data_IF_069278862921
#
_entry.id   IF_069278862921
#
_cell.length_a   1.000
_cell.length_b   1.000
_cell.length_c   1.000
_cell.angle_alpha   90.00
_cell.angle_beta   90.00
_cell.angle_gamma   90.00
#
_symmetry.space_group_name_H-M   'P 1'
#
loop_
_entity.id
_entity.type
_entity.pdbx_description
1 polymer ?
#
# COMPACT_ATOMS: atom_id res chain seq x y z
N UNK A 1 0.95 24.14 7.13
CA UNK A 1 1.52 23.16 8.16
C UNK A 1 2.53 23.64 8.87
N UNK A 2 2.83 23.70 10.36
CA UNK A 2 3.84 24.59 10.86
C UNK A 2 5.33 23.91 10.77
N UNK A 3 5.03 22.72 10.82
CA UNK A 3 6.03 21.65 10.67
C UNK A 3 6.69 21.36 9.37
N UNK A 4 6.13 21.37 8.23
CA UNK A 4 6.67 21.32 6.87
C UNK A 4 7.86 22.72 7.00
N UNK A 5 7.90 23.52 6.89
CA UNK A 5 7.94 25.00 6.98
C UNK A 5 9.02 24.94 7.60
N UNK A 6 9.26 24.45 8.84
CA UNK A 6 10.16 24.31 10.02
C UNK A 6 11.08 23.20 9.29
N UNK A 7 10.64 22.13 8.37
CA UNK A 7 11.74 21.19 8.02
C UNK A 7 12.29 22.01 6.71
N UNK A 8 11.59 22.86 6.23
CA UNK A 8 12.13 23.98 5.29
C UNK A 8 13.62 24.69 5.03
N UNK A 9 13.03 25.20 6.61
CA UNK A 9 13.87 26.35 7.40
C UNK A 9 15.29 25.58 7.51
N UNK A 10 15.25 24.31 8.23
CA UNK A 10 16.05 23.48 8.35
C UNK A 10 16.60 22.88 7.31
N UNK A 11 16.77 22.42 6.11
CA UNK A 11 16.79 22.78 5.16
C UNK A 11 17.96 23.71 4.77
N UNK A 12 17.93 24.77 5.35
CA UNK A 12 19.00 26.10 4.81
C UNK A 12 20.46 26.11 5.87
N UNK A 13 20.20 25.03 6.80
CA UNK A 13 20.66 25.17 8.20
C UNK A 13 21.44 23.53 8.74
N UNK A 14 20.79 22.50 8.34
CA UNK A 14 21.37 21.36 8.95
C UNK A 14 21.36 20.61 7.96
N UNK A 15 22.95 20.11 7.79
CA UNK A 15 23.40 19.20 6.62
C UNK A 15 22.88 17.79 6.39
N UNK A 16 22.06 17.32 7.27
CA UNK A 16 21.15 15.89 6.38
C UNK A 16 20.21 16.09 6.01
N UNK A 17 19.36 17.68 6.39
CA UNK A 17 18.03 18.19 5.62
C UNK A 17 18.26 18.18 4.21
N UNK A 18 19.25 19.02 4.47
CA UNK A 18 20.29 19.35 3.36
C UNK A 18 20.59 18.29 2.03
N UNK A 19 21.18 17.28 2.36
CA UNK A 19 21.68 15.70 2.21
C UNK A 19 20.02 15.10 1.01
N UNK A 20 18.93 15.15 1.92
CA UNK A 20 17.93 14.92 1.48
C UNK A 20 17.16 15.60 0.21
N UNK A 21 17.36 16.85 0.65
CA UNK A 21 16.92 17.65 -0.40
C UNK A 21 17.84 17.74 -1.53
N UNK A 22 18.99 16.94 -1.25
CA UNK A 22 19.58 17.00 -3.13
C UNK A 22 19.56 15.29 -3.23
N UNK A 23 18.65 14.90 -2.71
CA UNK A 23 18.52 13.72 -3.08
C UNK A 23 19.19 12.64 -2.78
N UNK A 24 19.82 12.87 -1.95
CA UNK A 24 20.56 11.47 -1.41
C UNK A 24 19.91 10.82 -0.15
N UNK A 25 20.01 9.65 -0.43
CA UNK A 25 20.07 8.78 0.85
C UNK A 25 20.29 8.83 2.46
N UNK A 26 19.30 8.74 3.95
CA UNK A 26 20.49 8.82 4.66
C UNK A 26 20.37 7.62 4.89
N UNK A 27 21.68 7.20 5.78
CA UNK A 27 22.29 6.14 6.42
C UNK A 27 20.96 6.14 7.85
N UNK A 28 21.11 4.31 7.95
CA UNK A 28 20.18 4.16 9.68
C UNK A 28 20.79 5.02 10.44
N UNK A 29 21.49 5.33 10.24
CA UNK A 29 22.71 6.14 11.71
C UNK A 29 22.07 7.67 11.35
N UNK A 30 22.41 8.33 10.46
CA UNK A 30 21.84 9.87 10.10
C UNK A 30 20.49 9.58 10.38
N UNK A 31 20.13 8.86 9.99
CA UNK A 31 18.31 9.21 10.21
C UNK A 31 17.93 8.79 11.52
N UNK A 32 18.72 8.59 12.26
CA UNK A 32 18.36 8.17 13.81
C UNK A 32 19.43 9.80 14.38
N UNK A 33 20.14 10.50 13.99
CA UNK A 33 20.67 11.61 14.32
C UNK A 33 19.15 12.80 14.14
N UNK A 34 18.92 12.85 12.89
CA UNK A 34 18.57 13.62 12.80
C UNK A 34 16.80 13.65 13.42
N UNK A 35 16.27 12.49 13.50
CA UNK A 35 15.05 12.16 14.04
C UNK A 35 15.65 12.51 15.85
N UNK A 36 16.69 12.40 16.67
CA UNK A 36 16.81 12.68 17.76
C UNK A 36 16.70 14.53 18.38
N UNK A 37 16.83 14.89 16.79
CA UNK A 37 17.03 16.25 16.69
C UNK A 37 15.79 17.22 16.42
N UNK A 38 15.00 16.39 15.71
CA UNK A 38 13.58 16.78 15.52
C UNK A 38 12.70 16.75 16.57
N UNK A 39 13.22 15.33 16.93
CA UNK A 39 12.24 15.33 18.58
C UNK A 39 12.65 16.22 19.75
N UNK A 40 13.71 17.25 19.69
CA UNK A 40 13.93 18.18 20.72
C UNK A 40 12.81 19.16 21.22
N UNK A 41 12.08 19.24 21.53
CA UNK A 41 11.08 20.51 22.01
C UNK A 41 11.48 21.90 21.89
N UNK A 42 12.70 21.98 20.60
CA UNK A 42 12.53 22.86 19.87
C UNK A 42 11.60 23.01 19.08
N UNK A 43 11.66 21.64 17.94
CA UNK A 43 10.81 21.10 17.29
C UNK A 43 9.66 21.16 17.70
N UNK A 44 9.45 19.94 18.59
CA UNK A 44 7.96 18.97 18.78
C UNK A 44 7.72 18.56 17.95
N UNK A 45 8.58 17.78 17.48
CA UNK A 45 7.38 16.78 16.09
C UNK A 45 8.46 15.37 16.00
N UNK A 46 7.61 14.37 16.47
CA UNK A 46 8.12 13.12 16.54
C UNK A 46 7.52 12.02 15.49
N UNK A 47 8.32 11.26 15.01
CA UNK A 47 7.39 10.18 13.84
C UNK A 47 6.21 9.83 14.49
N UNK A 48 6.24 9.59 15.49
CA UNK A 48 4.66 8.81 15.86
C UNK A 48 3.59 9.72 15.93
N UNK A 49 3.65 11.02 15.90
CA UNK A 49 2.92 12.44 15.44
C UNK A 49 2.80 12.69 14.25
N UNK A 50 3.84 12.35 13.65
CA UNK A 50 3.35 12.37 11.75
C UNK A 50 2.71 11.15 11.17
N UNK A 51 2.77 9.97 11.77
CA UNK A 51 1.80 9.02 11.37
C UNK A 51 0.97 9.45 11.46
N UNK A 52 0.49 10.11 12.55
CA UNK A 52 -1.28 9.80 13.39
C UNK A 52 -1.55 11.09 12.05
N UNK A 53 -0.56 12.33 12.22
CA UNK A 53 -1.10 13.63 11.78
C UNK A 53 -1.61 13.31 10.00
N UNK A 54 -0.88 12.03 9.43
CA UNK A 54 -1.06 11.79 8.14
C UNK A 54 -1.64 10.72 8.02
N UNK A 55 -2.36 10.17 8.64
CA UNK A 55 -3.00 8.78 8.64
C UNK A 55 -2.36 7.70 7.99
N UNK A 56 -0.82 7.70 8.05
CA UNK A 56 0.32 7.04 7.59
C UNK A 56 1.33 5.90 9.13
N UNK A 57 0.51 4.86 9.14
CA UNK A 57 1.44 4.24 10.00
C UNK A 57 2.70 3.47 9.84
N UNK A 58 2.84 3.42 8.84
CA UNK A 58 3.96 2.89 8.26
C UNK A 58 5.19 4.11 7.83
N UNK A 59 4.66 5.11 7.76
CA UNK A 59 5.66 6.17 7.44
C UNK A 59 6.91 6.24 8.09
N UNK A 60 7.91 6.68 7.62
CA UNK A 60 9.11 6.78 8.10
C UNK A 60 9.40 8.45 7.91
N UNK A 61 10.54 8.93 9.13
CA UNK A 61 10.56 10.24 9.19
C UNK A 61 11.09 10.81 8.25
N UNK A 62 12.12 9.54 7.12
CA UNK A 62 12.97 10.28 5.96
C UNK A 62 11.96 10.83 5.03
N UNK A 63 10.54 10.01 4.79
CA UNK A 63 9.68 10.04 3.93
C UNK A 63 8.42 11.37 4.11
N UNK A 64 8.45 11.69 5.44
CA UNK A 64 7.95 12.69 6.14
C UNK A 64 8.87 13.84 5.53
N UNK A 65 10.32 14.21 5.63
CA UNK A 65 11.35 15.20 5.52
C UNK A 65 10.97 15.25 4.12
N UNK A 66 11.18 14.34 3.30
CA UNK A 66 11.28 14.07 1.60
C UNK A 66 9.49 14.83 1.40
N UNK A 67 8.17 14.48 2.31
CA UNK A 67 7.33 15.23 2.40
C UNK A 67 7.52 16.86 2.28
N UNK A 68 7.96 17.37 3.02
CA UNK A 68 7.99 17.96 3.44
C UNK A 68 8.84 19.21 3.06
N UNK A 69 9.59 18.52 1.92
CA UNK A 69 10.71 19.39 1.01
C UNK A 69 10.05 19.51 -0.37
N UNK A 70 8.69 19.21 -0.83
CA UNK A 70 7.87 18.52 -1.59
C UNK A 70 9.03 17.92 -2.72
N UNK A 71 9.62 16.79 -2.81
CA UNK A 71 10.16 16.12 -3.13
C UNK A 71 9.28 14.92 -3.48
N UNK A 72 8.46 14.38 -2.81
CA UNK A 72 7.61 13.00 -2.65
C UNK A 72 6.63 13.69 -1.90
N UNK A 73 5.42 13.01 -2.97
CA UNK A 73 3.95 12.73 -1.69
C UNK A 73 3.68 11.86 -0.98
N UNK A 74 3.21 11.86 -0.21
CA UNK A 74 2.73 10.59 0.86
C UNK A 74 1.98 9.64 0.02
N UNK A 75 1.50 8.41 0.02
CA UNK A 75 0.73 7.79 0.01
C UNK A 75 -0.29 8.12 0.18
N UNK A 76 -1.90 8.08 -0.36
CA UNK A 76 -3.08 8.24 0.19
C UNK A 76 -3.62 6.97 0.98
N UNK A 77 -4.64 7.26 1.99
CA UNK A 77 -5.38 5.98 2.49
C UNK A 77 -5.62 5.09 1.83
N UNK A 78 -6.63 5.55 0.71
CA UNK A 78 -6.56 4.75 -0.80
C UNK A 78 -5.85 3.57 -1.24
N UNK A 79 -4.40 4.17 -1.30
CA UNK A 79 -3.15 3.38 -1.80
C UNK A 79 -2.49 2.71 -1.11
N UNK A 80 -2.84 3.12 0.62
CA UNK A 80 -1.87 2.36 1.56
C UNK A 80 -3.10 1.01 1.97
N UNK A 81 -4.52 1.15 1.36
CA UNK A 81 -5.41 0.13 1.23
C UNK A 81 -5.21 -0.76 0.18
N UNK A 82 -4.65 -0.45 -0.94
CA UNK A 82 -4.43 -1.13 -1.64
C UNK A 82 -3.03 -2.26 -1.65
N UNK A 83 -2.18 -1.07 -1.19
CA UNK A 83 -1.64 -2.12 -0.80
C UNK A 83 -1.61 -3.05 0.00
N UNK A 84 -2.32 -3.15 1.46
CA UNK A 84 -2.67 -3.79 2.29
C UNK A 84 -3.06 -4.95 1.81
N UNK A 85 -4.33 -4.56 0.69
CA UNK A 85 -5.00 -5.87 -0.05
C UNK A 85 -4.39 -7.19 -0.88
N UNK A 86 -3.35 -6.30 -1.22
CA UNK A 86 -2.08 -6.79 -2.50
C UNK A 86 -1.13 -7.40 -1.79
N UNK A 87 -0.55 -7.66 -0.18
CA UNK A 87 -0.01 -7.87 0.48
C UNK A 87 -0.57 -9.20 1.04
N UNK A 88 -2.06 -8.90 1.67
CA UNK A 88 -2.51 -9.75 1.73
C UNK A 88 -3.20 -11.09 1.01
N UNK A 89 -3.26 -10.06 -0.76
CA UNK A 89 -3.67 -11.44 -1.46
C UNK A 89 -2.39 -12.63 -1.95
N UNK A 90 -1.20 -11.73 -2.13
CA UNK A 90 -0.16 -12.58 -2.23
C UNK A 90 0.48 -13.69 -1.11
N UNK A 91 -0.02 -13.15 0.14
CA UNK A 91 -0.04 -14.09 1.16
C UNK A 91 -0.84 -15.43 1.22
N UNK A 92 -1.82 -14.64 0.88
CA UNK A 92 -2.64 -15.79 0.85
C UNK A 92 -2.75 -17.02 -0.61
N UNK A 93 -2.42 -15.88 -1.56
CA UNK A 93 -2.06 -17.26 -2.51
C UNK A 93 -0.82 -17.98 -2.54
N UNK A 94 0.06 -17.82 -1.85
CA UNK A 94 1.00 -18.90 -1.63
C UNK A 94 0.73 -19.67 -0.59
N UNK A 95 -0.10 -19.92 0.46
CA UNK A 95 -0.79 -20.33 1.44
C UNK A 95 -1.46 -21.26 0.46
N UNK A 96 -2.31 -21.02 -0.71
CA UNK A 96 -3.18 -21.82 -1.55
C UNK A 96 -2.59 -22.99 -2.37
N UNK A 97 -1.55 -22.46 -2.64
CA UNK A 97 -0.46 -23.31 -3.73
C UNK A 97 -1.55 -23.08 -4.90
N UNK A 98 -2.18 -22.51 -5.85
CA UNK A 98 -2.90 -22.45 -7.29
C UNK A 98 -1.94 -22.69 -8.42
N UNK A 99 -2.63 -23.22 -9.19
CA UNK A 99 -2.26 -23.31 -10.76
C UNK A 99 -2.31 -22.09 -11.10
N UNK A 100 -1.36 -21.68 -12.16
CA UNK A 100 -0.78 -20.56 -13.01
C UNK A 100 -2.34 -20.09 -13.57
N UNK A 101 -3.10 -20.75 -14.25
CA UNK A 101 -3.95 -20.44 -14.87
C UNK A 101 -5.28 -19.81 -13.90
N UNK A 102 -5.48 -20.32 -12.64
CA UNK A 102 -6.19 -20.30 -11.46
C UNK A 102 -5.64 -18.97 -10.81
N UNK A 103 -3.93 -18.48 -10.54
CA UNK A 103 -3.61 -17.50 -10.09
C UNK A 103 -3.87 -16.01 -10.61
N UNK A 104 -3.67 -16.46 -12.27
CA UNK A 104 -3.94 -15.39 -13.15
C UNK A 104 -5.61 -14.78 -13.42
N UNK A 105 -6.79 -15.86 -13.21
CA UNK A 105 -7.79 -15.48 -13.13
C UNK A 105 -8.39 -14.76 -11.43
N UNK A 106 -7.55 -15.48 -10.48
CA UNK A 106 -7.63 -14.34 -9.18
C UNK A 106 -7.19 -13.29 -9.07
N UNK A 107 -5.68 -12.78 -9.48
CA UNK A 107 -5.49 -11.37 -9.89
C UNK A 107 -6.18 -10.37 -10.85
N UNK A 108 -6.94 -10.88 -11.68
CA UNK A 108 -8.14 -10.21 -12.39
C UNK A 108 -8.93 -9.92 -11.35
N UNK A 109 -9.58 -10.63 -10.68
CA UNK A 109 -10.31 -10.52 -9.27
C UNK A 109 -9.98 -9.72 -8.31
N UNK A 110 -8.82 -9.62 -8.32
CA UNK A 110 -8.13 -8.65 -6.91
C UNK A 110 -8.01 -7.33 -7.92
N UNK A 111 -8.12 -7.65 -8.95
CA UNK A 111 -7.85 -5.70 -9.23
C UNK A 111 -9.28 -5.20 -9.50
N UNK A 112 -10.53 -6.75 -10.21
CA UNK A 112 -11.44 -5.83 -9.83
C UNK A 112 -12.58 -5.36 -8.59
N UNK A 113 -11.59 -6.21 -7.54
CA UNK A 113 -12.04 -5.74 -6.17
C UNK A 113 -11.50 -4.40 -6.05
N UNK A 114 -10.13 -4.06 -6.43
CA UNK A 114 -9.87 -2.64 -5.71
C UNK A 114 -10.31 -2.04 -6.29
N UNK A 115 -10.71 -1.59 -8.17
CA UNK A 115 -11.26 -0.79 -8.45
C UNK A 115 -13.13 -0.56 -8.34
N UNK A 116 -13.63 -1.39 -7.65
CA UNK A 116 -15.08 -1.46 -6.88
C UNK A 116 -15.46 -1.14 -5.52
N UNK A 117 -13.95 -1.80 -4.88
CA UNK A 117 -14.14 -1.34 -3.41
C UNK A 117 -15.15 -2.73 -2.61
N UNK A 118 -15.92 -3.14 -3.74
CA UNK A 118 -17.38 -3.63 -3.34
C UNK A 118 -16.74 -5.30 -3.18
N UNK A 119 -17.63 -6.32 -2.38
CA UNK A 119 -17.49 -7.91 -2.41
C UNK A 119 -17.56 -8.45 -4.04
N UNK A 120 -16.76 -9.97 -4.21
CA UNK A 120 -16.87 -10.11 -5.67
C UNK A 120 -17.92 -11.13 -5.79
N UNK A 121 -18.52 -11.79 -6.35
CA UNK A 121 -19.44 -12.82 -6.59
C UNK A 121 -19.00 -13.39 -7.95
N UNK A 122 -19.98 -14.53 -8.14
CA UNK A 122 -19.30 -15.59 -9.49
C UNK A 122 -19.77 -14.43 -10.61
N UNK A 123 -21.42 -13.83 -10.55
CA UNK A 123 -21.39 -12.94 -11.54
C UNK A 123 -20.30 -11.78 -12.32
N UNK A 124 -19.25 -11.59 -11.45
CA UNK A 124 -18.43 -10.95 -12.20
C UNK A 124 -17.18 -11.69 -13.34
N UNK A 125 -17.50 -12.67 -13.52
CA UNK A 125 -16.82 -13.70 -14.49
C UNK A 125 -17.82 -13.39 -15.69
N UNK A 126 -18.70 -13.14 -15.83
CA UNK A 126 -19.74 -12.25 -16.97
C UNK A 126 -19.38 -10.52 -17.68
N UNK A 127 -18.50 -10.17 -17.14
CA UNK A 127 -17.81 -9.13 -17.79
C UNK A 127 -16.72 -9.35 -18.73
N UNK A 128 -16.93 -8.34 -19.63
CA UNK A 128 -15.75 -8.20 -20.54
C UNK A 128 -14.58 -8.17 -20.09
N UNK A 129 -13.93 -7.77 -19.09
CA UNK A 129 -12.63 -8.55 -18.64
C UNK A 129 -11.88 -9.76 -18.80
N UNK A 130 -13.19 -10.47 -18.22
CA UNK A 130 -13.20 -12.08 -18.26
C UNK A 130 -13.47 -12.75 -19.52
N UNK A 131 -13.69 -12.13 -20.49
CA UNK A 131 -13.98 -12.75 -21.70
C UNK A 131 -12.88 -13.38 -22.48
N UNK A 132 -11.69 -12.88 -22.15
CA UNK A 132 -10.86 -13.09 -23.21
C UNK A 132 -9.98 -14.36 -22.35
N UNK A 133 -10.42 -14.42 -21.10
CA UNK A 133 -10.17 -16.06 -20.58
C UNK A 133 -11.13 -17.19 -21.36
N UNK A 134 -12.34 -16.57 -22.11
CA UNK A 134 -13.05 -17.92 -21.83
C UNK A 134 -14.16 -17.51 -20.80
N UNK A 135 -14.19 -16.63 -20.25
CA UNK A 135 -15.95 -15.92 -19.13
C UNK A 135 -15.78 -17.14 -18.05
N UNK A 136 -17.37 -16.64 -17.40
CA UNK A 136 -17.77 -17.90 -16.39
C UNK A 136 -17.56 -19.35 -16.58
N UNK A 137 -17.80 -19.66 -17.74
CA UNK A 137 -17.40 -21.22 -17.74
C UNK A 137 -16.39 -22.01 -17.78
N UNK A 138 -15.23 -21.00 -18.93
CA UNK A 138 -14.05 -21.49 -18.13
C UNK A 138 -13.77 -21.74 -16.98
N UNK A 139 -13.65 -20.60 -16.32
CA UNK A 139 -13.51 -20.18 -14.93
C UNK A 139 -13.87 -21.26 -13.90
N UNK A 140 -15.40 -21.85 -14.22
CA UNK A 140 -15.79 -22.92 -13.70
C UNK A 140 -14.94 -24.36 -13.79
N UNK A 141 -14.72 -24.47 -15.20
CA UNK A 141 -13.99 -25.74 -15.58
C UNK A 141 -12.56 -25.36 -14.40
N UNK A 142 -11.99 -24.77 -14.94
CA UNK A 142 -10.34 -24.13 -14.00
C UNK A 142 -10.36 -24.49 -12.63
N UNK A 143 -11.63 -24.03 -11.53
CA UNK A 143 -12.18 -24.24 -10.38
C UNK A 143 -12.85 -25.40 -10.15
N UNK A 144 -13.24 -26.56 -10.79
CA UNK A 144 -13.76 -27.62 -10.70
C UNK A 144 -15.15 -27.39 -9.88
N UNK A 145 -15.70 -26.04 -10.43
CA UNK A 145 -17.32 -25.66 -10.19
C UNK A 145 -17.15 -25.33 -8.95
N UNK A 146 -17.79 -26.07 -7.74
CA UNK A 146 -17.64 -25.75 -6.40
C UNK A 146 -17.08 -25.02 -5.70
N UNK A 147 -15.64 -25.62 -5.77
CA UNK A 147 -14.21 -24.83 -5.45
C UNK A 147 -13.98 -23.32 -5.60
N UNK A 148 -14.37 -23.16 -7.10
CA UNK A 148 -14.57 -21.21 -7.25
C UNK A 148 -15.59 -20.66 -5.88
N UNK A 149 -16.70 -21.14 -5.73
CA UNK A 149 -17.75 -20.09 -4.64
C UNK A 149 -16.77 -20.44 -3.51
N UNK A 150 -16.01 -21.33 -3.33
CA UNK A 150 -15.77 -21.38 -1.82
C UNK A 150 -14.35 -20.43 -1.76
N UNK A 151 -13.50 -20.35 -2.80
CA UNK A 151 -12.40 -19.76 -3.03
C UNK A 151 -13.28 -18.04 -3.16
N UNK A 152 -13.81 -17.61 -3.64
CA UNK A 152 -14.91 -16.48 -3.66
C UNK A 152 -15.02 -16.04 -2.23
N UNK A 153 -15.60 -16.82 -1.62
CA UNK A 153 -16.34 -16.67 -0.13
C UNK A 153 -15.20 -16.66 0.71
N UNK A 154 -13.96 -17.41 0.64
CA UNK A 154 -12.37 -16.88 1.56
C UNK A 154 -12.12 -15.70 0.91
N UNK A 155 -11.41 -15.06 -0.50
CA UNK A 155 -11.12 -13.74 -0.62
C UNK A 155 -11.83 -12.81 0.36
N UNK A 156 -13.37 -12.77 -0.02
CA UNK A 156 -14.17 -11.89 0.71
C UNK A 156 -13.81 -11.71 1.89
N UNK A 157 -13.76 -12.85 3.17
CA UNK A 157 -13.76 -13.23 3.98
C UNK A 157 -12.15 -12.75 4.41
N UNK A 158 -11.20 -12.99 4.11
CA UNK A 158 -9.90 -13.04 4.46
C UNK A 158 -8.50 -12.01 4.15
N UNK A 159 -9.04 -11.70 2.50
CA UNK A 159 -8.40 -10.83 2.16
C UNK A 159 -8.66 -9.33 1.71
N UNK A 160 -10.34 -9.49 1.38
CA UNK A 160 -10.91 -8.06 0.86
C UNK A 160 -11.81 -7.73 2.07
N UNK A 161 -10.67 -7.69 3.34
CA UNK A 161 -11.24 -6.92 4.14
C UNK A 161 -11.42 -5.04 4.32
N UNK A 162 -12.41 -4.61 4.33
CA UNK A 162 -12.52 -3.08 4.98
C UNK A 162 -11.73 -2.47 6.11
#
# INVERSE_FOLDING_TARGET
MAWERQIQELAKAEPLVKKVKEGQELSSDESMVLAEKLNSPKYYFNEANLREAYHYPPGTLNEFVKTALGIQELPTEAQLYDERISELFEAWLIDKQFQPEQTKILRLVKSQYIARRSPIEVSIFNEPIFSALGGLNHVLQVFDGDKLQTTLKELNQRVFIR
#
